data_IF_157804548800
#
_entry.id   IF_157804548800
#
_cell.length_a   1.000
_cell.length_b   1.000
_cell.length_c   1.000
_cell.angle_alpha   90.00
_cell.angle_beta   90.00
_cell.angle_gamma   90.00
#
_symmetry.space_group_name_H-M   'P 1'
#
loop_
_entity.id
_entity.type
_entity.pdbx_description
1 polymer ?
#
# COMPACT_ATOMS: atom_id res chain seq x y z
N UNK A 1 34.43 -13.48 -9.81
CA UNK A 1 34.41 -12.56 -9.05
C UNK A 1 34.68 -13.63 -8.09
N UNK A 2 35.99 -13.12 -7.01
CA UNK A 2 35.94 -14.08 -5.89
C UNK A 2 35.24 -13.83 -4.72
N UNK A 3 34.76 -15.18 -4.20
CA UNK A 3 33.77 -14.60 -3.17
C UNK A 3 34.35 -13.95 -1.44
N UNK A 4 33.79 -13.04 -1.23
CA UNK A 4 33.42 -12.35 0.04
C UNK A 4 34.05 -13.69 1.36
N UNK A 5 35.38 -13.09 1.79
CA UNK A 5 35.58 -14.34 3.00
C UNK A 5 34.57 -13.49 4.54
N UNK A 6 33.78 -14.67 4.58
CA UNK A 6 33.59 -14.43 5.96
C UNK A 6 34.09 -14.63 7.12
N UNK A 7 35.43 -14.37 7.51
CA UNK A 7 35.89 -13.89 8.88
C UNK A 7 36.64 -12.56 8.29
N UNK A 8 36.38 -12.18 7.36
CA UNK A 8 37.05 -10.95 6.93
C UNK A 8 36.26 -9.88 6.49
N UNK A 9 35.14 -9.79 5.83
CA UNK A 9 34.26 -9.18 4.89
C UNK A 9 32.74 -9.22 6.13
N UNK A 10 32.08 -7.70 6.44
CA UNK A 10 31.16 -7.65 6.62
C UNK A 10 29.92 -7.23 5.83
N UNK A 11 28.90 -8.00 6.14
CA UNK A 11 27.25 -7.67 5.27
C UNK A 11 26.98 -6.45 5.06
N UNK A 12 27.22 -5.51 4.01
CA UNK A 12 26.13 -4.16 3.56
C UNK A 12 25.13 -4.14 2.90
N UNK A 13 24.05 -3.91 4.12
CA UNK A 13 22.90 -3.46 3.95
C UNK A 13 22.76 -2.05 2.74
N UNK A 14 23.75 -1.26 2.20
CA UNK A 14 23.47 0.12 1.82
C UNK A 14 22.53 -0.32 0.68
N UNK A 15 22.59 -0.87 -0.34
CA UNK A 15 21.20 -1.27 -0.97
C UNK A 15 20.41 -1.10 -0.88
N UNK A 16 19.76 -2.02 0.10
CA UNK A 16 18.29 -2.20 0.56
C UNK A 16 17.79 -0.55 1.11
N UNK A 17 18.79 -0.36 2.23
CA UNK A 17 18.62 1.37 2.64
C UNK A 17 18.03 2.40 1.76
N UNK A 18 19.12 2.08 0.43
CA UNK A 18 19.14 3.25 -0.87
C UNK A 18 17.19 3.38 -1.18
N UNK A 19 17.32 1.70 -1.74
CA UNK A 19 15.73 1.49 -2.49
C UNK A 19 14.83 1.62 -1.42
N UNK A 20 14.70 1.30 -0.29
CA UNK A 20 13.87 1.89 0.86
C UNK A 20 13.44 3.20 0.66
N UNK A 21 14.38 4.04 0.99
CA UNK A 21 14.57 5.72 0.96
C UNK A 21 13.93 6.03 -0.51
N UNK A 22 13.68 5.67 -2.41
CA UNK A 22 13.08 5.74 -2.81
C UNK A 22 11.88 5.63 -3.29
N UNK A 23 11.52 4.24 -2.40
CA UNK A 23 10.27 4.10 -1.92
C UNK A 23 9.10 5.30 -1.40
N UNK A 24 10.14 5.23 0.08
CA UNK A 24 9.72 6.28 0.97
C UNK A 24 9.57 7.61 0.69
N UNK A 25 10.40 7.78 -0.45
CA UNK A 25 9.96 9.22 -0.67
C UNK A 25 8.98 9.56 -1.93
N UNK A 26 8.41 8.19 -2.56
CA UNK A 26 7.34 7.97 -3.25
C UNK A 26 6.33 8.56 -2.52
N UNK A 27 6.43 7.68 -1.20
CA UNK A 27 5.39 7.43 -0.30
C UNK A 27 4.62 8.78 0.58
N UNK A 28 5.60 9.57 0.86
CA UNK A 28 5.98 11.16 1.89
C UNK A 28 5.08 12.20 0.79
N UNK A 29 4.87 12.00 -0.49
CA UNK A 29 3.82 12.75 -1.46
C UNK A 29 2.35 12.78 -1.37
N UNK A 30 2.00 11.59 -0.52
CA UNK A 30 0.28 10.86 -0.71
C UNK A 30 -0.21 11.34 0.87
N UNK A 31 0.68 11.78 1.85
CA UNK A 31 0.46 11.82 3.33
C UNK A 31 1.62 12.44 4.20
N UNK A 32 1.37 13.64 4.91
CA UNK A 32 2.37 13.83 5.94
C UNK A 32 2.73 13.36 7.05
N UNK A 33 1.48 12.20 7.41
CA UNK A 33 1.59 11.43 8.40
C UNK A 33 1.69 9.85 8.49
N UNK A 34 3.36 9.67 8.56
CA UNK A 34 3.50 8.64 7.78
C UNK A 34 4.61 8.09 8.84
N UNK A 35 4.95 6.49 9.26
CA UNK A 35 5.59 6.08 10.41
C UNK A 35 6.20 4.86 9.18
N UNK A 36 7.30 4.97 9.39
CA UNK A 36 8.35 3.94 9.00
C UNK A 36 8.26 2.81 9.76
N UNK A 37 7.79 1.82 9.94
CA UNK A 37 7.80 0.49 10.89
C UNK A 37 8.67 0.12 10.54
N UNK A 38 9.63 -0.59 9.22
CA UNK A 38 10.80 -1.23 9.44
C UNK A 38 11.55 -0.85 7.55
N UNK A 39 11.98 -1.10 7.32
CA UNK A 39 13.02 -1.32 6.05
C UNK A 39 12.08 -0.81 4.66
N UNK A 40 11.22 -2.16 4.89
CA UNK A 40 10.21 -2.05 3.81
C UNK A 40 8.56 -1.72 3.98
N UNK A 41 8.74 -1.40 5.55
CA UNK A 41 6.98 -1.57 5.60
C UNK A 41 6.73 0.17 6.51
N UNK A 42 5.56 0.54 6.59
CA UNK A 42 5.04 1.86 6.65
C UNK A 42 4.01 1.94 6.92
N UNK A 43 3.66 2.53 8.04
CA UNK A 43 1.62 3.31 8.17
C UNK A 43 1.66 4.42 7.96
N UNK A 44 0.50 4.72 7.07
CA UNK A 44 0.14 5.88 6.38
C UNK A 44 -1.23 6.31 7.11
N UNK A 45 -1.42 7.25 7.88
CA UNK A 45 -2.75 7.76 8.27
C UNK A 45 -3.37 9.00 7.19
N UNK A 46 -4.17 8.24 6.03
CA UNK A 46 -4.70 8.65 4.92
C UNK A 46 -6.02 9.35 5.41
N UNK A 47 -6.76 9.76 6.47
CA UNK A 47 -7.63 10.10 7.09
C UNK A 47 -8.60 11.31 6.68
N UNK A 48 -7.80 12.22 6.21
CA UNK A 48 -7.87 13.90 5.79
C UNK A 48 -7.95 13.47 4.09
N UNK A 49 -7.34 12.82 3.61
CA UNK A 49 -7.07 12.69 1.96
C UNK A 49 -8.19 11.62 1.68
N UNK A 50 -8.78 11.05 2.54
CA UNK A 50 -10.33 10.37 1.76
C UNK A 50 -11.52 10.77 2.59
N UNK A 51 -11.04 11.75 3.59
CA UNK A 51 -12.30 12.65 4.10
C UNK A 51 -12.68 14.12 3.29
N UNK A 52 -12.02 14.48 2.39
CA UNK A 52 -11.67 15.83 1.67
C UNK A 52 -11.83 15.13 0.00
N UNK A 53 -12.03 13.87 -0.10
CA UNK A 53 -12.33 13.33 -1.55
C UNK A 53 -13.71 13.34 -1.41
N UNK A 54 -14.66 13.62 -2.71
CA UNK A 54 -15.49 12.90 -2.98
C UNK A 54 -15.70 11.70 -3.24
N UNK A 55 -16.45 10.61 -2.31
CA UNK A 55 -16.47 9.31 -2.94
C UNK A 55 -16.73 9.18 -4.70
N UNK A 56 -18.01 9.89 -5.41
CA UNK A 56 -18.07 10.40 -6.51
C UNK A 56 -16.74 10.31 -7.26
N UNK A 57 -16.20 11.43 -7.06
CA UNK A 57 -14.57 11.86 -7.79
C UNK A 57 -13.48 10.66 -8.08
N UNK A 58 -13.94 9.26 -7.97
CA UNK A 58 -13.15 8.23 -7.45
C UNK A 58 -13.67 7.20 -8.89
N UNK A 59 -14.48 7.42 -9.70
CA UNK A 59 -15.32 7.14 -10.85
C UNK A 59 -14.88 6.00 -11.82
N UNK A 60 -13.57 5.93 -12.50
CA UNK A 60 -13.07 5.01 -13.26
C UNK A 60 -12.26 4.28 -12.95
N UNK A 61 -10.89 5.46 -12.81
CA UNK A 61 -9.15 4.52 -12.46
C UNK A 61 -9.18 3.92 -11.06
N UNK A 62 -9.79 4.43 -10.43
CA UNK A 62 -10.27 4.05 -8.81
C UNK A 62 -10.91 2.69 -8.93
N UNK A 63 -11.91 2.60 -9.75
CA UNK A 63 -12.60 1.59 -9.57
C UNK A 63 -11.80 0.61 -10.12
N UNK A 64 -11.51 0.60 -11.38
CA UNK A 64 -10.45 -0.42 -12.34
C UNK A 64 -9.01 -0.89 -11.03
N UNK A 65 -8.41 -0.03 -10.49
CA UNK A 65 -7.70 -0.42 -9.86
C UNK A 65 -7.96 -1.02 -8.61
N UNK A 66 -9.30 -1.14 -7.78
CA UNK A 66 -9.84 -2.10 -7.38
C UNK A 66 -10.50 -3.51 -7.30
N UNK A 67 -10.83 -3.16 -8.93
CA UNK A 67 -11.58 -4.21 -9.45
C UNK A 67 -9.96 -5.76 -9.63
N UNK A 68 -8.92 -4.85 -9.69
CA UNK A 68 -8.01 -6.20 -10.08
C UNK A 68 -7.63 -6.83 -8.65
N UNK A 69 -8.04 -6.63 -7.16
CA UNK A 69 -7.91 -7.51 -6.56
C UNK A 69 -9.00 -8.23 -6.47
N UNK A 70 -8.70 -9.15 -6.72
CA UNK A 70 -9.76 -10.67 -6.43
C UNK A 70 -8.96 -10.62 -4.87
N UNK A 71 -10.08 -11.20 -4.26
CA UNK A 71 -10.25 -11.59 -3.10
C UNK A 71 -9.74 -13.25 -3.03
N UNK A 72 -8.81 -14.16 -1.69
CA UNK A 72 -8.34 -14.83 -1.67
C UNK A 72 -8.91 -16.16 -2.46
N UNK A 73 -10.16 -16.37 -2.29
CA UNK A 73 -11.36 -17.05 -2.93
C UNK A 73 -11.45 -17.42 -4.13
N UNK A 74 -10.80 -15.72 -4.99
CA UNK A 74 -10.95 -15.41 -6.06
C UNK A 74 -12.63 -14.97 -6.99
N UNK A 75 -13.31 -14.40 -5.58
CA UNK A 75 -14.65 -13.85 -6.08
C UNK A 75 -14.00 -12.41 -6.31
N UNK A 76 -14.75 -11.45 -6.16
CA UNK A 76 -14.35 -9.66 -6.85
C UNK A 76 -14.81 -9.02 -5.88
N UNK A 77 -14.09 -8.30 -4.97
CA UNK A 77 -13.66 -7.41 -4.12
C UNK A 77 -14.96 -6.73 -4.26
N UNK A 78 -14.60 -6.09 -5.68
CA UNK A 78 -15.86 -5.09 -6.48
C UNK A 78 -17.48 -5.52 -5.90
N UNK A 79 -17.54 -6.76 -6.40
CA UNK A 79 -19.30 -7.38 -6.34
C UNK A 79 -19.44 -7.48 -4.76
N UNK A 80 -18.57 -7.46 -3.59
CA UNK A 80 -18.80 -7.42 -1.85
C UNK A 80 -19.12 -6.07 -1.34
N UNK A 81 -18.32 -4.80 -2.33
CA UNK A 81 -18.88 -3.83 -2.09
C UNK A 81 -20.54 -3.01 -2.27
N UNK A 82 -21.56 -3.70 -2.50
CA UNK A 82 -22.85 -3.50 -2.61
C UNK A 82 -23.51 -3.28 -1.51
N UNK A 83 -22.98 -3.84 -0.25
CA UNK A 83 -23.58 -3.56 0.85
C UNK A 83 -22.97 -2.44 1.67
N UNK A 84 -22.24 -2.00 1.64
CA UNK A 84 -20.99 -0.80 2.25
C UNK A 84 -22.23 0.72 2.23
N UNK A 85 -23.11 0.80 3.33
CA UNK A 85 -23.99 1.77 3.32
C UNK A 85 -23.25 2.81 4.31
N UNK A 86 -22.37 2.74 5.20
CA UNK A 86 -21.67 3.43 6.33
C UNK A 86 -21.20 4.49 5.71
N UNK A 87 -20.91 5.80 6.43
CA UNK A 87 -20.19 6.74 6.86
C UNK A 87 -18.21 5.99 6.82
N UNK A 88 -18.46 4.94 7.26
CA UNK A 88 -16.89 4.55 7.42
C UNK A 88 -16.74 3.00 5.96
N UNK A 89 -17.58 2.50 6.12
CA UNK A 89 -17.08 1.90 4.63
C UNK A 89 -16.62 2.89 3.56
N UNK A 90 -17.38 3.95 3.01
CA UNK A 90 -16.94 5.32 2.30
C UNK A 90 -15.97 5.74 2.52
N UNK A 91 -14.96 5.46 3.78
CA UNK A 91 -13.96 6.20 4.10
C UNK A 91 -12.82 4.97 3.62
N UNK A 92 -13.03 3.67 4.11
CA UNK A 92 -12.38 2.55 3.72
C UNK A 92 -11.72 2.18 2.40
N UNK A 93 -12.99 2.35 1.46
CA UNK A 93 -13.54 2.32 0.04
C UNK A 93 -12.92 3.60 -0.76
N UNK A 94 -12.52 4.56 0.33
CA UNK A 94 -11.87 5.87 -0.33
C UNK A 94 -10.46 5.48 0.01
N UNK A 95 -9.95 5.41 0.77
CA UNK A 95 -8.82 4.27 1.68
C UNK A 95 -8.45 3.71 0.71
N UNK A 96 -8.65 2.40 0.02
CA UNK A 96 -8.45 1.25 -0.95
C UNK A 96 -8.07 2.03 -2.18
N UNK A 97 -8.44 2.48 -2.35
CA UNK A 97 -8.08 3.44 -3.76
C UNK A 97 -6.84 4.20 -3.87
N UNK A 98 -6.58 4.94 -2.46
CA UNK A 98 -5.57 5.75 -2.45
C UNK A 98 -4.19 4.57 -2.35
N UNK A 99 -4.57 3.32 -1.57
CA UNK A 99 -3.85 2.82 -1.68
C UNK A 99 -3.48 2.06 -3.22
N UNK A 100 -4.20 1.75 -3.74
CA UNK A 100 -4.34 1.87 -4.96
C UNK A 100 -2.73 2.19 -6.32
N UNK A 101 -3.97 3.41 -5.86
CA UNK A 101 -2.38 4.42 -6.74
C UNK A 101 -1.68 5.00 -6.25
N UNK A 102 -1.20 4.61 -4.79
CA UNK A 102 0.51 4.49 -3.90
C UNK A 102 1.25 3.19 -4.59
N UNK A 103 0.09 2.45 -4.64
CA UNK A 103 1.09 0.90 -5.33
C UNK A 103 1.42 1.38 -6.84
N UNK A 104 0.79 1.82 -7.56
CA UNK A 104 1.26 1.68 -9.29
C UNK A 104 2.17 3.11 -9.01
N UNK A 105 2.20 4.00 -8.27
CA UNK A 105 3.30 5.06 -8.12
C UNK A 105 4.55 4.63 -8.17
N UNK A 106 4.50 3.43 -7.25
CA UNK A 106 6.07 3.11 -6.52
C UNK A 106 6.04 2.05 -7.65
N UNK A 107 5.48 1.43 -8.08
CA UNK A 107 6.07 0.20 -9.55
C UNK A 107 6.65 1.89 -10.75
N UNK A 108 5.58 2.08 -10.91
CA UNK A 108 5.99 3.14 -11.74
C UNK A 108 7.40 3.41 -11.68
N UNK A 109 7.33 3.85 -10.73
CA UNK A 109 8.82 5.38 -10.17
C UNK A 109 10.14 4.14 -9.82
N UNK A 110 10.14 3.15 -8.96
CA UNK A 110 10.74 2.54 -8.55
C UNK A 110 11.17 0.91 -9.05
N UNK A 111 10.10 1.14 -9.90
CA UNK A 111 10.04 -0.88 -10.60
C UNK A 111 9.61 -1.52 -9.35
N UNK A 112 9.63 -1.46 -7.86
CA UNK A 112 9.27 -2.12 -6.82
C UNK A 112 7.58 -2.62 -6.56
N UNK A 113 7.10 -3.91 -6.55
CA UNK A 113 5.46 -4.06 -6.38
C UNK A 113 5.54 -4.13 -4.46
N UNK A 114 4.82 -3.86 -4.14
CA UNK A 114 4.18 -3.52 -2.56
C UNK A 114 2.56 -4.23 -2.82
N UNK A 115 2.21 -4.51 -1.61
CA UNK A 115 1.25 -5.15 -0.62
C UNK A 115 0.43 -3.99 0.13
N UNK A 116 -0.71 -3.49 0.16
CA UNK A 116 -1.49 -2.61 0.95
C UNK A 116 -2.33 -3.21 1.98
N UNK A 117 -2.56 -2.99 3.09
CA UNK A 117 -3.92 -3.20 4.00
C UNK A 117 -4.14 -1.89 4.63
N UNK A 118 -5.66 -1.57 4.49
CA UNK A 118 -6.38 -0.24 4.73
C UNK A 118 -7.43 -1.34 5.77
N UNK A 119 -7.41 -0.40 6.76
CA UNK A 119 -8.13 -0.49 7.81
C UNK A 119 -8.08 0.84 8.99
N UNK A 120 -9.03 1.02 10.18
CA UNK A 120 -9.13 2.12 10.94
C UNK A 120 -8.14 1.71 11.83
N UNK A 121 -7.61 0.77 11.35
CA UNK A 121 -6.19 0.87 13.42
C UNK A 121 -4.88 0.52 12.25
N UNK A 122 -3.91 0.67 12.98
CA UNK A 122 -2.52 0.16 12.52
C UNK A 122 -2.29 -1.41 12.51
N UNK A 123 -2.72 -1.94 13.82
CA UNK A 123 -2.79 -3.63 13.78
C UNK A 123 -3.99 -4.25 13.01
N UNK A 124 -5.07 -3.69 12.74
CA UNK A 124 -5.49 -4.12 11.63
C UNK A 124 -4.82 -4.33 9.74
N UNK A 125 -5.07 -3.16 9.60
CA UNK A 125 -4.05 -3.04 8.70
C UNK A 125 -2.70 -3.85 8.30
N UNK A 126 -2.22 -3.52 9.16
CA UNK A 126 -0.87 -4.84 9.26
C UNK A 126 -1.56 -6.39 8.67
N UNK A 127 -2.23 -6.53 9.63
CA UNK A 127 -2.93 -7.97 9.29
C UNK A 127 -3.34 -8.44 7.81
N UNK A 128 -4.31 -7.22 7.46
CA UNK A 128 -4.99 -7.13 6.36
C UNK A 128 -3.47 -7.52 5.29
N UNK A 129 -2.52 -6.20 5.27
CA UNK A 129 -1.48 -6.44 3.95
C UNK A 129 -0.83 -7.45 4.42
N UNK A 130 -0.95 -8.54 4.58
CA UNK A 130 -0.51 -10.21 4.91
C UNK A 130 -1.64 -11.10 4.38
N UNK A 131 -2.43 -10.65 4.21
CA UNK A 131 -3.75 -11.54 3.94
C UNK A 131 -3.64 -12.09 2.04
N UNK A 132 -3.39 -10.82 1.37
CA UNK A 132 -3.19 -11.04 0.19
C UNK A 132 -1.85 -10.37 -0.13
N UNK A 133 -1.25 -11.51 -0.66
CA UNK A 133 0.11 -11.56 -1.20
C UNK A 133 0.34 -12.23 -2.59
N UNK A 134 1.34 -11.68 -2.93
CA UNK A 134 2.09 -10.57 -3.64
C UNK A 134 1.24 -9.62 -4.66
N UNK A 135 1.52 -8.11 -4.62
CA UNK A 135 1.31 -7.16 -5.46
C UNK A 135 -0.52 -6.78 -5.53
N UNK A 136 -0.90 -7.00 -4.23
CA UNK A 136 -2.20 -6.46 -3.56
C UNK A 136 -2.34 -5.53 -3.04
#
# INVERSE_FOLDING_TARGET
AEAASRTSAKVSLARYRMASRQVMAVLARYSKRIEKASIDEVYMDITAEVSQASVDDLDEEGRRAVELTKLADGSDAAASVGTWETASDRLLWGGAIVAARIRTAVRRETGYTMSAGVAHSKLLAKLASARNKPNK
#
